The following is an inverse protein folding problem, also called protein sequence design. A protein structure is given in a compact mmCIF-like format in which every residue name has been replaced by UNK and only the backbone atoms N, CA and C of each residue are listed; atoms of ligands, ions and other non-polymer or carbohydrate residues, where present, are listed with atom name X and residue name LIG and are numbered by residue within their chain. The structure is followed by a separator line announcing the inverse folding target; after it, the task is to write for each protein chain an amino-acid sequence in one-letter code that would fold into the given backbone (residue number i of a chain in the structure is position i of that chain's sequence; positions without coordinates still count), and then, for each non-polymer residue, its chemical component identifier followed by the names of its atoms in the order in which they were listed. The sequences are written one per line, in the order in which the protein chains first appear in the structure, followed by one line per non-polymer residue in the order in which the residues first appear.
data_IF_794305658719
#
_entry.id   IF_794305658719
#
_cell.length_a   1.000
_cell.length_b   1.000
_cell.length_c   1.000
_cell.angle_alpha   90.00
_cell.angle_beta   90.00
_cell.angle_gamma   90.00
#
_symmetry.space_group_name_H-M   'P 1'
#
loop_
_entity.id
_entity.type
_entity.pdbx_description
1 polymer ?
#
# COMPACT_ATOMS: atom_id res chain seq x y z
N UNK A 1 -13.68 -21.71 24.48
CA UNK A 1 -14.57 -20.27 23.76
C UNK A 1 -13.51 -20.05 22.67
N UNK A 2 -14.52 -20.50 21.46
CA UNK A 2 -13.73 -20.56 20.54
C UNK A 2 -13.63 -18.75 19.67
N UNK A 3 -12.64 -18.10 20.30
CA UNK A 3 -12.50 -16.39 19.50
C UNK A 3 -11.99 -16.53 18.00
N UNK A 4 -11.33 -17.53 17.77
CA UNK A 4 -10.77 -17.66 16.13
C UNK A 4 -12.36 -17.61 15.00
N UNK A 5 -12.92 -18.36 15.04
CA UNK A 5 -13.47 -18.68 13.85
C UNK A 5 -14.88 -17.19 13.43
N UNK A 6 -15.13 -16.29 14.61
CA UNK A 6 -15.86 -15.40 13.96
C UNK A 6 -14.74 -14.20 13.84
N UNK A 7 -14.15 -13.96 14.08
CA UNK A 7 -12.92 -13.00 13.66
C UNK A 7 -12.40 -13.66 12.34
N UNK A 8 -12.42 -14.73 11.75
CA UNK A 8 -12.21 -15.33 10.33
C UNK A 8 -13.22 -14.86 9.46
N UNK A 9 -14.46 -15.24 9.99
CA UNK A 9 -15.68 -14.81 9.31
C UNK A 9 -15.97 -13.04 8.94
N UNK A 10 -15.97 -12.53 9.61
CA UNK A 10 -15.71 -10.74 9.70
C UNK A 10 -14.59 -10.37 8.84
N UNK A 11 -13.28 -10.80 8.78
CA UNK A 11 -12.55 -10.54 8.08
C UNK A 11 -12.82 -11.09 6.29
N UNK A 12 -13.33 -12.62 6.23
CA UNK A 12 -13.78 -13.15 4.96
C UNK A 12 -14.92 -12.21 4.08
N UNK A 13 -15.50 -11.40 4.41
CA UNK A 13 -16.91 -10.10 4.53
C UNK A 13 -16.17 -8.85 3.53
N UNK A 14 -14.77 -8.33 3.73
CA UNK A 14 -13.87 -8.08 3.47
C UNK A 14 -13.42 -7.59 1.85
N UNK A 15 -13.38 -6.56 1.29
CA UNK A 15 -12.91 -7.45 -0.19
C UNK A 15 -11.26 -7.46 0.11
N UNK A 16 -10.64 -7.53 -1.41
CA UNK A 16 -9.43 -7.63 -1.40
C UNK A 16 -8.70 -6.22 -0.67
N UNK A 17 -9.25 -5.29 -2.10
CA UNK A 17 -8.74 -3.82 -1.38
C UNK A 17 -9.26 -3.35 0.59
N UNK A 18 -10.24 -3.38 0.66
CA UNK A 18 -10.26 -3.30 2.15
C UNK A 18 -9.26 -3.87 3.26
N UNK A 19 -8.97 -5.34 2.55
CA UNK A 19 -7.65 -5.42 3.29
C UNK A 19 -6.72 -5.12 3.51
N UNK A 20 -5.97 -4.52 2.24
CA UNK A 20 -5.07 -3.70 2.30
C UNK A 20 -5.23 -2.57 3.16
N UNK A 21 -6.05 -2.09 2.82
CA UNK A 21 -5.80 -0.50 3.22
C UNK A 21 -6.23 -0.65 5.05
N UNK A 22 -6.72 -1.98 5.69
CA UNK A 22 -7.03 -1.59 7.11
C UNK A 22 -5.78 -2.39 8.00
N UNK A 23 -5.36 -3.41 6.88
CA UNK A 23 -3.93 -3.90 7.56
C UNK A 23 -2.69 -3.94 6.97
N UNK A 24 -1.47 -2.79 7.91
CA UNK A 24 -0.74 -2.26 6.87
C UNK A 24 0.59 -3.75 7.08
N UNK A 25 0.24 -5.00 7.91
CA UNK A 25 1.24 -6.07 7.94
C UNK A 25 0.75 -6.89 6.80
N UNK A 26 -0.56 -6.70 6.17
CA UNK A 26 -0.96 -7.49 4.65
C UNK A 26 -0.44 -6.85 3.92
N UNK A 27 -0.25 -5.51 3.87
CA UNK A 27 -0.14 -4.37 2.72
C UNK A 27 1.66 -4.57 2.45
N UNK A 28 2.47 -4.51 3.72
CA UNK A 28 4.20 -4.67 3.41
C UNK A 28 4.38 -6.48 2.91
N UNK A 29 3.44 -7.40 3.37
CA UNK A 29 3.57 -8.86 2.89
C UNK A 29 2.99 -9.17 1.60
N UNK A 30 2.12 -8.20 1.00
CA UNK A 30 1.80 -8.22 -0.43
C UNK A 30 2.66 -7.52 -1.07
N UNK A 31 2.81 -5.96 -0.53
CA UNK A 31 3.81 -5.36 -1.59
C UNK A 31 5.12 -6.00 -1.80
N UNK A 32 5.73 -7.07 -1.00
CA UNK A 32 7.12 -7.64 -1.27
C UNK A 32 7.32 -8.81 -1.82
N UNK A 33 5.61 -9.41 -1.65
CA UNK A 33 6.06 -10.89 -2.10
C UNK A 33 5.76 -10.49 -3.65
N UNK A 34 4.53 -10.13 -4.00
CA UNK A 34 4.61 -9.20 -5.28
C UNK A 34 5.45 -8.42 -6.31
N UNK A 35 6.74 -8.25 -5.32
CA UNK A 35 7.98 -7.55 -5.92
C UNK A 35 9.04 -8.76 -6.47
N UNK A 36 8.45 -9.76 -5.45
CA UNK A 36 9.88 -11.41 -5.72
C UNK A 36 9.52 -12.15 -5.88
N UNK A 37 8.18 -12.07 -6.47
CA UNK A 37 7.74 -13.52 -6.58
C UNK A 37 8.20 -14.24 -7.95
N UNK A 38 8.21 -15.64 -8.45
CA UNK A 38 7.71 -16.22 -7.03
C UNK A 38 8.59 -16.40 -5.64
N UNK A 39 8.25 -16.36 -4.68
CA UNK A 39 8.68 -16.02 -3.38
C UNK A 39 8.03 -16.58 -2.06
N UNK A 40 8.86 -16.91 -1.19
CA UNK A 40 8.41 -17.92 -0.11
C UNK A 40 8.11 -16.57 1.07
N UNK A 41 7.71 -16.92 2.56
CA UNK A 41 7.34 -16.28 3.36
C UNK A 41 8.65 -16.25 4.73
N UNK A 42 9.49 -16.95 4.25
CA UNK A 42 10.63 -17.68 4.81
C UNK A 42 12.14 -16.29 3.96
N UNK A 43 11.88 -16.31 2.64
CA UNK A 43 12.69 -15.20 2.32
C UNK A 43 11.81 -14.05 2.60
N UNK A 44 10.64 -13.39 2.93
CA UNK A 44 10.53 -12.28 3.43
C UNK A 44 10.73 -12.13 4.36
N UNK A 45 10.70 -13.34 5.34
CA UNK A 45 11.08 -12.52 6.74
C UNK A 45 12.52 -12.67 6.99
N UNK A 46 13.35 -13.40 5.87
CA UNK A 46 14.87 -13.26 5.96
C UNK A 46 15.12 -11.67 5.53
N UNK A 47 14.37 -10.77 4.47
CA UNK A 47 14.34 -9.64 3.86
C UNK A 47 14.61 -8.81 4.92
N UNK A 48 13.25 -8.96 5.23
CA UNK A 48 12.83 -7.48 6.07
C UNK A 48 12.74 -7.35 7.87
N UNK A 49 13.24 -8.19 8.52
CA UNK A 49 13.35 -8.27 9.68
C UNK A 49 11.94 -7.79 10.62
N UNK A 50 10.71 -8.99 10.03
CA UNK A 50 9.92 -9.21 10.20
C UNK A 50 9.54 -10.50 11.46
N UNK A 51 8.61 -10.67 12.50
CA UNK A 51 8.29 -11.33 12.95
C UNK A 51 7.44 -12.62 11.95
N UNK A 52 8.35 -13.86 12.00
CA UNK A 52 7.98 -14.46 11.41
C UNK A 52 6.41 -15.39 11.50
N UNK A 53 5.90 -15.34 12.97
CA UNK A 53 4.55 -15.10 13.42
C UNK A 53 3.46 -14.94 12.84
N UNK A 54 3.93 -13.15 12.48
CA UNK A 54 3.07 -12.10 11.95
C UNK A 54 3.17 -12.16 10.30
N UNK A 55 4.38 -12.63 9.98
CA UNK A 55 4.52 -12.69 8.62
C UNK A 55 3.91 -13.75 8.03
N UNK A 56 3.68 -15.07 8.72
CA UNK A 56 2.85 -16.17 8.11
C UNK A 56 1.61 -15.44 8.39
N UNK A 57 0.83 -14.95 9.41
CA UNK A 57 -0.37 -14.89 9.74
C UNK A 57 -0.92 -13.66 8.17
N UNK A 58 -0.16 -13.05 8.01
CA UNK A 58 -0.33 -11.61 7.06
C UNK A 58 -0.33 -12.83 5.30
N UNK A 59 0.45 -13.58 5.22
CA UNK A 59 0.36 -14.75 4.08
C UNK A 59 -0.91 -15.40 3.92
N UNK A 60 -1.32 -16.07 5.32
CA UNK A 60 -2.51 -16.64 5.21
C UNK A 60 -3.81 -16.06 5.07
N UNK A 61 -3.45 -14.72 5.40
CA UNK A 61 -4.74 -13.73 5.05
C UNK A 61 -5.12 -13.56 3.56
N UNK A 62 -3.70 -12.93 3.24
CA UNK A 62 -3.95 -12.69 1.81
C UNK A 62 -3.67 -13.49 0.80
N UNK A 63 -3.56 -15.07 1.45
CA UNK A 63 -4.00 -16.34 0.56
C UNK A 63 -5.46 -16.69 0.74
N UNK A 64 -6.04 -16.23 1.58
CA UNK A 64 -7.53 -16.61 2.24
C UNK A 64 -8.51 -15.86 1.19
N UNK A 65 -7.94 -14.55 0.80
CA UNK A 65 -8.64 -13.24 0.26
C UNK A 65 -8.43 -13.44 -1.29
N UNK A 66 -7.27 -14.60 -1.73
CA UNK A 66 -7.19 -14.76 -3.36
C UNK A 66 -6.15 -13.72 -3.71
N UNK A 67 -5.30 -13.19 -2.74
CA UNK A 67 -3.92 -12.15 -2.96
C UNK A 67 -2.65 -13.04 -3.63
N UNK A 68 -2.59 -14.24 -2.84
CA UNK A 68 -1.46 -14.81 -3.08
C UNK A 68 -1.63 -16.63 -3.41
N UNK A 69 -1.14 -16.76 -4.65
CA UNK A 69 -1.10 -18.42 -5.06
C UNK A 69 0.23 -18.89 -4.51
N UNK A 70 -0.01 -20.65 -3.85
CA UNK A 70 0.53 -21.16 -3.17
C UNK A 70 0.86 -22.14 -4.57
N UNK A 71 2.11 -21.81 -5.00
CA UNK A 71 3.16 -22.90 -5.96
C UNK A 71 4.36 -24.01 -4.99
N UNK A 72 4.64 -24.82 -6.19
CA UNK A 72 6.05 -25.83 -5.35
C UNK A 72 7.28 -24.21 -4.96
N UNK A 73 7.03 -23.62 -5.83
CA UNK A 73 8.67 -22.55 -5.75
C UNK A 73 8.13 -21.53 -4.14
N UNK A 74 7.00 -21.19 -4.13
CA UNK A 74 6.42 -20.16 -3.21
C UNK A 74 5.33 -19.33 -3.31
N UNK A 75 5.36 -18.49 -3.18
CA UNK A 75 4.15 -17.72 -3.71
C UNK A 75 4.25 -16.82 -5.04
N UNK A 76 3.11 -17.15 -5.15
CA UNK A 76 3.11 -16.46 -7.23
C UNK A 76 1.54 -14.82 -6.30
N UNK A 77 1.26 -13.56 -7.14
CA UNK A 77 0.68 -12.89 -6.41
C UNK A 77 0.30 -11.97 -7.66
N UNK A 78 -0.88 -11.90 -7.71
CA UNK A 78 -1.95 -11.45 -8.48
C UNK A 78 -1.85 -9.84 -8.29
N UNK A 79 -1.32 -8.71 -9.31
CA UNK A 79 -1.45 -7.52 -9.43
C UNK A 79 -2.66 -7.12 -8.71
N UNK A 80 -3.14 -6.44 -8.10
CA UNK A 80 -4.44 -5.89 -7.52
C UNK A 80 -4.90 -4.57 -8.23
N UNK A 81 -6.07 -4.57 -9.39
CA UNK A 81 -6.40 -3.20 -9.11
C UNK A 81 -8.19 -3.34 -8.91
N UNK A 82 -8.19 -2.71 -7.60
CA UNK A 82 -9.63 -2.54 -7.14
C UNK A 82 -10.02 -1.13 -6.78
N UNK A 83 -10.91 -0.46 -6.86
CA UNK A 83 -11.34 0.93 -6.21
C UNK A 83 -12.40 0.55 -5.39
N UNK A 84 -11.84 1.13 -4.11
CA UNK A 84 -12.47 1.01 -2.60
C UNK A 84 -13.21 2.21 -2.11
N UNK A 85 -14.46 2.72 -2.47
CA UNK A 85 -14.86 3.72 -1.59
C UNK A 85 -14.28 5.19 -2.26
N UNK A 86 -13.97 5.08 -3.71
CA UNK A 86 -12.97 6.18 -4.43
C UNK A 86 -10.92 5.49 -4.38
N UNK A 87 -11.21 4.84 -3.72
CA UNK A 87 -9.72 5.35 -3.63
C UNK A 87 -9.13 3.48 -4.71
N UNK A 88 -8.47 3.80 -5.40
CA UNK A 88 -7.58 2.53 -6.32
C UNK A 88 -7.01 2.30 -5.42
N UNK A 89 -6.82 0.92 -5.47
CA UNK A 89 -5.91 -0.10 -4.52
C UNK A 89 -4.61 -0.81 -5.43
N UNK A 90 -3.57 -0.62 -5.32
CA UNK A 90 -2.73 -1.79 -5.97
C UNK A 90 -1.51 -1.70 -5.43
N UNK A 91 -0.43 -2.26 -6.34
CA UNK A 91 0.64 -2.98 -5.64
C UNK A 91 1.80 -1.81 -4.88
N UNK A 92 1.25 -0.76 -5.73
CA UNK A 92 2.05 0.46 -5.13
C UNK A 92 1.34 1.17 -3.80
N UNK A 93 0.53 1.18 -4.03
CA UNK A 93 -0.56 2.10 -2.93
C UNK A 93 -0.13 1.02 -1.93
N UNK A 94 -0.27 -0.75 -1.81
CA UNK A 94 -0.07 -1.60 -0.57
C UNK A 94 1.37 -1.13 0.01
N UNK A 95 2.56 -0.76 -1.15
CA UNK A 95 3.93 -1.00 -0.69
C UNK A 95 3.72 0.87 0.14
N UNK A 96 3.23 2.13 -0.39
CA UNK A 96 2.83 3.14 0.92
C UNK A 96 2.30 2.90 1.80
N UNK A 97 1.60 2.19 2.09
CA UNK A 97 0.50 1.88 3.34
C UNK A 97 1.56 0.68 4.01
N UNK A 98 2.53 0.87 3.80
CA UNK A 98 3.26 -0.59 4.57
C UNK A 98 4.00 0.43 5.43
N UNK A 99 4.95 1.81 4.62
CA UNK A 99 6.00 2.85 5.51
C UNK A 99 5.37 2.62 7.01
N UNK A 100 3.87 2.67 7.18
CA UNK A 100 3.44 2.94 8.46
C UNK A 100 4.39 2.04 9.79
N UNK A 101 4.68 1.02 9.17
CA UNK A 101 4.95 -0.29 9.88
C UNK A 101 7.20 0.08 10.66
N UNK A 102 7.78 1.18 9.62
CA UNK A 102 9.35 1.70 9.81
C UNK A 102 9.20 2.95 10.41
N UNK A 103 7.70 3.52 9.74
CA UNK A 103 8.15 5.05 9.82
C UNK A 103 7.32 5.37 10.50
N UNK A 104 7.67 6.31 11.83
CA UNK A 104 6.83 6.99 12.91
C UNK A 104 5.46 8.52 12.13
N UNK A 105 6.45 8.81 11.07
CA UNK A 105 5.54 10.27 11.00
C UNK A 105 4.74 9.57 9.46
N UNK A 106 4.38 8.44 8.75
CA UNK A 106 3.47 8.06 8.05
C UNK A 106 2.21 7.26 9.04
N UNK A 107 2.99 6.71 10.69
CA UNK A 107 1.72 6.46 11.68
C UNK A 107 1.21 7.48 11.65
N UNK A 108 1.71 8.49 12.04
CA UNK A 108 1.11 9.83 12.75
C UNK A 108 0.22 10.49 11.23
N UNK A 109 0.92 10.74 10.25
CA UNK A 109 -0.01 11.00 8.91
C UNK A 109 -1.25 10.06 8.85
N UNK A 110 -1.11 8.91 9.03
CA UNK A 110 -2.56 8.13 8.93
C UNK A 110 -3.40 8.22 9.99
N UNK A 111 -2.69 8.55 11.10
CA UNK A 111 -3.59 8.82 12.51
C UNK A 111 -4.41 10.33 12.50
N UNK A 112 -3.46 11.10 11.97
CA UNK A 112 -4.50 12.49 11.60
C UNK A 112 -5.55 12.57 10.37
N UNK A 113 -5.06 11.61 9.03
CA UNK A 113 -5.80 12.11 7.92
C UNK A 113 -6.40 10.71 7.33
N UNK A 114 -5.72 9.45 7.87
CA UNK A 114 -7.03 8.43 7.38
C UNK A 114 -5.73 7.22 6.29
N UNK A 115 -6.21 6.16 6.29
CA UNK A 115 -5.09 5.43 5.64
C UNK A 115 -5.55 5.87 4.10
N UNK A 116 -6.76 5.91 4.13
CA UNK A 116 -7.17 6.55 2.63
C UNK A 116 -6.46 7.90 1.82
N UNK A 117 -6.31 8.34 2.48
CA UNK A 117 -5.67 10.02 2.48
C UNK A 117 -4.10 9.70 2.02
N UNK A 118 -3.53 8.82 2.67
CA UNK A 118 -2.35 8.06 1.96
C UNK A 118 -1.97 7.56 0.57
N UNK A 119 -3.29 6.55 0.52
CA UNK A 119 -3.10 6.01 -0.60
C UNK A 119 -3.47 6.81 -1.36
N UNK A 120 -4.52 7.62 -1.61
CA UNK A 120 -4.70 8.98 -2.51
C UNK A 120 -3.61 10.02 -3.20
N UNK A 121 -2.51 9.69 -2.18
CA UNK A 121 -1.14 10.49 -2.64
C UNK A 121 -0.71 9.55 -3.54
N UNK A 122 -0.80 8.55 -3.60
CA UNK A 122 -0.20 7.77 -4.90
C UNK A 122 -0.70 8.36 -6.09
N UNK A 123 -1.76 9.03 -6.01
CA UNK A 123 -2.17 9.03 -7.76
C UNK A 123 -1.42 10.39 -7.93
N UNK A 124 -0.54 11.07 -6.64
CA UNK A 124 0.09 11.99 -7.27
C UNK A 124 1.61 11.68 -7.92
N UNK A 125 2.00 10.91 -7.51
CA UNK A 125 3.54 10.13 -8.12
C UNK A 125 4.12 10.52 -9.47
N UNK A 126 3.36 10.48 -10.41
CA UNK A 126 3.42 10.51 -11.65
C UNK A 126 3.95 12.32 -11.97
N UNK A 127 2.95 12.65 -11.54
CA UNK A 127 3.17 14.03 -11.49
C UNK A 127 4.56 15.00 -10.44
N UNK A 128 4.63 14.46 -9.52
CA UNK A 128 6.24 14.44 -9.01
C UNK A 128 7.31 13.80 -9.70
N UNK A 129 7.16 13.11 -10.19
CA UNK A 129 8.49 12.33 -10.83
C UNK A 129 8.50 13.11 -12.26
N UNK A 130 7.42 13.58 -12.89
CA UNK A 130 7.60 14.93 -14.40
C UNK A 130 7.83 15.85 -13.71
N UNK A 131 7.96 16.62 -11.92
CA UNK A 131 7.97 17.82 -12.17
C UNK A 131 6.81 18.92 -12.36
N UNK A 132 5.52 18.30 -12.58
CA UNK A 132 4.70 18.83 -13.01
C UNK A 132 4.07 19.98 -11.37
N UNK A 133 4.66 19.38 -10.34
CA UNK A 133 3.73 19.22 -8.76
C UNK A 133 5.51 19.31 -8.07
N UNK A 134 5.47 20.15 -6.75
CA UNK A 134 6.18 19.87 -5.99
C UNK A 134 5.80 19.41 -4.59
N UNK A 135 6.91 19.07 -3.58
CA UNK A 135 5.84 18.68 -2.41
C UNK A 135 4.93 19.08 -1.68
N UNK A 136 5.23 20.75 -1.53
CA UNK A 136 4.05 21.26 -1.35
C UNK A 136 2.75 21.78 -1.67
N UNK A 137 2.62 21.04 -3.01
CA UNK A 137 1.59 21.19 -4.08
C UNK A 137 0.85 19.62 -3.69
N UNK A 138 1.06 19.20 -2.91
CA UNK A 138 0.83 17.80 -2.72
C UNK A 138 -0.46 17.82 -1.76
N UNK A 139 0.20 18.63 -0.93
CA UNK A 139 -0.72 18.80 0.46
C UNK A 139 -1.72 19.95 -0.08
N UNK A 140 -1.69 20.65 -0.91
CA UNK A 140 -3.34 21.25 -1.65
C UNK A 140 -3.96 20.25 -2.41
N UNK A 141 -3.31 19.09 -3.20
CA UNK A 141 -4.46 18.18 -3.53
C UNK A 141 -4.85 16.95 -2.62
N UNK A 142 -4.21 16.95 -1.69
CA UNK A 142 -4.68 16.17 -0.60
C UNK A 142 -5.76 16.94 0.61
N UNK A 143 -5.71 18.35 0.29
CA UNK A 143 -6.45 18.92 1.58
C UNK A 143 -5.75 18.68 2.60
N UNK A 144 -4.90 18.76 2.86
CA UNK A 144 -4.12 18.76 3.97
C UNK A 144 -2.98 19.74 4.04
N UNK A 145 -2.24 19.88 5.46
CA UNK A 145 -1.12 20.94 5.58
C UNK A 145 0.17 20.87 4.56
N UNK A 146 0.92 21.52 4.14
CA UNK A 146 2.06 21.67 3.16
C UNK A 146 2.79 20.45 3.43
N UNK A 147 3.38 20.60 4.98
CA UNK A 147 4.30 19.72 5.59
C UNK A 147 3.74 18.31 5.87
N UNK A 148 2.42 18.01 5.87
CA UNK A 148 1.97 16.65 5.80
C UNK A 148 2.29 16.80 4.17
N UNK A 149 1.81 17.26 3.29
CA UNK A 149 2.22 16.61 1.77
C UNK A 149 3.03 16.79 1.75
N UNK A 150 4.27 17.31 1.87
CA UNK A 150 5.77 16.89 1.80
C UNK A 150 6.38 15.56 2.66
N UNK A 151 5.54 15.00 3.43
CA UNK A 151 5.74 14.08 4.10
C UNK A 151 5.15 12.73 3.09
N UNK A 152 3.96 13.22 2.87
CA UNK A 152 3.44 12.03 1.73
C UNK A 152 4.60 11.99 0.51
N UNK A 153 4.89 12.94 0.31
CA UNK A 153 5.92 13.30 -0.88
C UNK A 153 7.41 12.29 -0.59
N UNK A 154 7.54 12.35 0.63
CA UNK A 154 8.87 11.46 1.06
C UNK A 154 8.11 9.68 0.97
N UNK A 155 7.19 9.86 1.71
CA UNK A 155 6.56 8.22 1.93
C UNK A 155 6.80 7.74 0.40
N UNK A 156 6.12 8.36 -0.20
CA UNK A 156 6.02 7.83 -1.75
C UNK A 156 7.60 7.56 -2.56
N UNK A 157 8.39 8.26 -2.37
CA UNK A 157 10.27 8.49 -2.37
C UNK A 157 11.19 7.23 -1.97
N UNK A 158 10.41 6.82 -0.80
CA UNK A 158 10.79 5.67 0.04
C UNK A 158 10.80 4.25 -0.39
N UNK A 159 9.53 4.12 -1.23
CA UNK A 159 9.31 2.97 -1.89
C UNK A 159 8.91 3.37 -3.59
N UNK A 160 9.71 4.51 -4.08
CA UNK A 160 9.82 4.53 -5.66
C UNK A 160 10.11 3.06 -6.38
N UNK A 161 10.62 2.50 -5.76
CA UNK A 161 11.12 0.98 -6.57
C UNK A 161 9.54 0.20 -6.81
N UNK A 162 8.66 0.17 -5.75
CA UNK A 162 7.41 -0.13 -5.80
C UNK A 162 6.82 0.45 -6.93
N UNK A 163 6.30 1.42 -6.32
CA UNK A 163 5.49 2.28 -7.56
C UNK A 163 5.97 2.18 -9.04
N UNK A 164 7.28 2.54 -9.18
CA UNK A 164 8.16 1.87 -10.88
C UNK A 164 7.68 0.72 -11.15
N UNK A 165 7.41 -0.68 -10.37
CA UNK A 165 6.98 -1.98 -11.04
C UNK A 165 5.24 -1.98 -10.14
N UNK A 166 4.66 -0.97 -10.33
CA UNK A 166 3.27 -1.18 -10.13
C UNK A 166 2.56 -1.26 -12.01
N UNK A 167 2.05 -2.23 -12.25
CA UNK A 167 1.68 -2.37 -13.64
C UNK A 167 -0.02 -1.50 -13.58
N UNK A 168 -0.29 -1.13 -12.81
CA UNK A 168 -1.66 -0.22 -12.28
C UNK A 168 -1.67 0.96 -11.62
N UNK A 169 -0.56 1.64 -11.68
CA UNK A 169 -0.17 3.37 -11.19
C UNK A 169 -0.82 4.26 -12.89
N UNK A 170 -0.47 3.81 -13.81
CA UNK A 170 -0.86 4.74 -14.87
C UNK A 170 -2.57 4.89 -14.78
N UNK A 171 -3.13 3.65 -14.40
CA UNK A 171 -4.67 3.67 -14.29
C UNK A 171 -5.28 4.05 -12.91
N UNK A 172 -4.46 5.04 -12.11
CA UNK A 172 -4.77 5.72 -11.15
C UNK A 172 -5.16 6.91 -11.80
N UNK A 173 -6.33 7.72 -11.06
CA UNK A 173 -6.88 9.12 -11.73
C UNK A 173 -5.70 10.33 -11.31
N UNK A 174 -4.67 10.60 -11.80
CA UNK A 174 -3.81 11.43 -11.73
C UNK A 174 -5.03 13.23 -11.14
N UNK A 175 -5.06 13.20 -9.98
CA UNK A 175 -5.74 14.62 -9.42
C UNK A 175 -5.22 16.31 -10.28
N UNK A 176 -6.24 16.74 -10.95
CA UNK A 176 -6.64 17.94 -11.54
C UNK A 176 -5.80 18.95 -10.91
N UNK A 177 -4.49 19.14 -11.07
CA UNK A 177 -3.97 20.42 -10.19
C UNK A 177 -3.76 21.96 -10.65
N UNK A 178 -4.85 21.88 -11.96
CA UNK A 178 -4.79 23.31 -12.23
C UNK A 178 -3.80 23.72 -13.34
N UNK A 179 -3.54 24.71 -13.92
CA UNK A 179 -2.14 25.07 -14.90
C UNK A 179 -1.09 25.41 -13.77
N UNK A 180 0.00 24.41 -14.22
CA UNK A 180 1.72 24.74 -14.10
C UNK A 180 1.61 26.39 -13.91
N UNK A 181 1.91 26.86 -12.55
CA UNK A 181 2.47 28.19 -12.39
C UNK A 181 3.81 28.19 -13.14
N UNK A 182 4.17 28.71 -13.87
CA UNK A 182 5.74 29.56 -14.33
C UNK A 182 6.79 29.82 -13.38
#
# INVERSE_FOLDING_TARGET
MPLGESRLRSERIRTRGDLLLDDPEASHAYAWLHRHQPATVDEYVGTVDVNVRQARLAANRLEAHGLLERTGAGYEVEALHETVEGVHVTPGVAAVLAIQLENYAARVFVQRHGTRTLAEAVACWPLIEDGTIDSGRVGEVLGVHEQDGVAATNFMRAVADYLDLDPHLDAVPTPDVGPSLP
#
